data_IF_736386021139
#
_entry.id   IF_736386021139
#
_cell.length_a   1.000
_cell.length_b   1.000
_cell.length_c   1.000
_cell.angle_alpha   90.00
_cell.angle_beta   90.00
_cell.angle_gamma   90.00
#
_symmetry.space_group_name_H-M   'P 1'
#
loop_
_entity.id
_entity.type
_entity.pdbx_description
1 polymer ?
#
# COMPACT_ATOMS: atom_id res chain seq x y z
N UNK A 1 -2.27 52.87 -23.50
CA UNK A 1 -3.80 52.14 -23.76
C UNK A 1 -4.39 52.06 -22.21
N UNK A 2 -5.10 52.89 -22.31
CA UNK A 2 -6.09 52.58 -20.78
C UNK A 2 -7.10 51.49 -20.71
N UNK A 3 -7.20 50.53 -20.34
CA UNK A 3 -8.18 49.53 -20.57
C UNK A 3 -8.79 49.54 -18.76
N UNK A 4 -9.46 50.22 -18.39
CA UNK A 4 -10.40 50.25 -17.03
C UNK A 4 -11.32 51.51 -16.82
N UNK A 5 -12.17 51.05 -17.41
CA UNK A 5 -13.51 52.17 -17.28
C UNK A 5 -14.09 53.22 -16.18
N UNK A 6 -14.02 54.21 -16.35
CA UNK A 6 -13.86 55.42 -15.63
C UNK A 6 -14.96 55.74 -14.62
N UNK A 7 -16.03 54.30 -14.38
CA UNK A 7 -17.18 55.23 -13.92
C UNK A 7 -17.37 54.24 -12.70
N UNK A 8 -17.61 54.73 -11.16
CA UNK A 8 -17.54 53.84 -10.19
C UNK A 8 -18.59 52.73 -9.62
N UNK A 9 -19.93 52.81 -10.52
CA UNK A 9 -20.74 51.97 -10.54
C UNK A 9 -19.86 50.69 -11.83
N UNK A 10 -19.53 50.97 -12.69
CA UNK A 10 -19.05 49.78 -13.01
C UNK A 10 -17.93 48.82 -12.78
N UNK A 11 -17.31 49.95 -11.49
CA UNK A 11 -15.93 49.21 -11.02
C UNK A 11 -16.83 48.07 -9.52
N UNK A 12 -17.73 48.81 -9.21
CA UNK A 12 -18.72 47.67 -7.79
C UNK A 12 -18.71 46.22 -9.03
N UNK A 13 -19.71 46.81 -10.28
CA UNK A 13 -19.94 45.33 -11.18
C UNK A 13 -18.99 44.16 -11.25
N UNK A 14 -18.30 44.93 -11.86
CA UNK A 14 -16.58 44.14 -11.90
C UNK A 14 -16.26 43.84 -11.01
N UNK A 15 -15.91 44.14 -9.85
CA UNK A 15 -15.51 43.49 -8.57
C UNK A 15 -16.52 42.63 -8.39
N UNK A 16 -17.29 42.16 -8.04
CA UNK A 16 -18.76 41.38 -8.17
C UNK A 16 -18.51 40.49 -9.25
N UNK A 17 -18.49 40.66 -10.13
CA UNK A 17 -18.55 39.89 -11.01
C UNK A 17 -17.00 39.38 -11.03
N UNK A 18 -15.54 39.55 -10.53
CA UNK A 18 -14.48 39.20 -10.29
C UNK A 18 -14.21 38.29 -8.61
N UNK A 19 -15.42 38.23 -7.95
CA UNK A 19 -15.56 37.36 -6.87
C UNK A 19 -16.16 36.33 -7.10
N UNK A 20 -17.28 36.83 -7.81
CA UNK A 20 -18.29 35.29 -8.22
C UNK A 20 -17.44 34.59 -9.47
N UNK A 21 -16.51 34.69 -10.13
CA UNK A 21 -15.91 33.81 -10.96
C UNK A 21 -14.83 33.18 -10.18
N UNK A 22 -14.11 34.14 -9.14
CA UNK A 22 -12.82 33.34 -8.05
C UNK A 22 -13.96 32.22 -7.29
N UNK A 23 -15.46 32.33 -6.68
CA UNK A 23 -15.87 31.21 -6.04
C UNK A 23 -15.98 30.47 -6.97
N UNK A 24 -16.49 30.38 -8.48
CA UNK A 24 -16.69 29.57 -8.98
C UNK A 24 -15.61 28.55 -9.03
N UNK A 25 -14.27 28.97 -9.59
CA UNK A 25 -13.31 28.92 -9.74
C UNK A 25 -12.91 27.75 -8.81
N UNK A 26 -13.06 28.31 -7.34
CA UNK A 26 -12.24 27.70 -6.53
C UNK A 26 -13.32 26.43 -5.99
N UNK A 27 -14.83 26.32 -6.42
CA UNK A 27 -16.09 25.38 -6.09
C UNK A 27 -15.18 24.42 -7.40
N UNK A 28 -14.93 24.79 -8.33
CA UNK A 28 -14.61 23.88 -9.82
C UNK A 28 -13.41 23.43 -9.59
N UNK A 29 -12.35 23.63 -8.83
CA UNK A 29 -10.78 23.00 -8.86
C UNK A 29 -11.39 22.16 -7.02
N UNK A 30 -12.45 22.63 -6.50
CA UNK A 30 -12.67 21.49 -5.27
C UNK A 30 -13.38 20.12 -6.04
N UNK A 31 -14.29 20.87 -6.62
CA UNK A 31 -15.03 19.31 -7.40
C UNK A 31 -14.07 18.19 -7.60
N UNK A 32 -13.33 19.07 -8.87
CA UNK A 32 -12.31 17.92 -9.20
C UNK A 32 -10.98 17.91 -8.37
N UNK A 33 -10.69 17.81 -7.44
CA UNK A 33 -9.71 17.41 -6.51
C UNK A 33 -10.16 16.40 -5.25
N UNK A 34 -11.79 16.87 -5.15
CA UNK A 34 -12.43 16.20 -4.38
C UNK A 34 -13.01 14.77 -5.10
N UNK A 35 -12.79 14.74 -6.62
CA UNK A 35 -13.64 13.27 -7.17
C UNK A 35 -12.14 12.78 -6.95
N UNK A 36 -12.21 11.73 -5.98
CA UNK A 36 -11.49 10.76 -5.89
C UNK A 36 -11.23 9.94 -7.40
N UNK A 37 -10.14 8.68 -7.57
CA UNK A 37 -10.10 8.18 -8.44
C UNK A 37 -11.43 7.55 -8.74
N UNK A 38 -12.47 7.72 -9.81
CA UNK A 38 -13.70 7.12 -10.03
C UNK A 38 -13.43 5.57 -9.65
N UNK A 39 -14.40 5.17 -8.67
CA UNK A 39 -14.34 3.55 -8.61
C UNK A 39 -14.65 3.21 -10.17
N UNK A 40 -13.91 2.12 -10.70
CA UNK A 40 -14.33 1.37 -11.46
C UNK A 40 -15.75 0.39 -11.50
N UNK A 41 -16.58 1.19 -11.79
CA UNK A 41 -17.90 0.92 -11.81
C UNK A 41 -17.79 0.09 -13.46
N UNK A 42 -16.88 -1.10 -13.42
CA UNK A 42 -17.68 -1.68 -13.87
C UNK A 42 -18.59 -2.44 -14.15
N UNK A 43 -19.36 -1.96 -15.19
CA UNK A 43 -21.09 -2.29 -15.56
C UNK A 43 -21.75 -3.83 -14.89
N UNK A 44 -22.51 -3.37 -13.79
CA UNK A 44 -22.88 -4.81 -13.07
C UNK A 44 -23.52 -5.47 -14.38
N UNK A 45 -23.55 -6.65 -14.69
CA UNK A 45 -23.82 -7.65 -15.37
C UNK A 45 -25.20 -7.65 -14.49
N UNK A 46 -26.27 -7.33 -15.46
CA UNK A 46 -27.57 -6.81 -15.01
C UNK A 46 -28.21 -9.10 -14.57
N UNK A 47 -28.01 -9.34 -13.29
CA UNK A 47 -28.64 -10.57 -13.10
C UNK A 47 -27.50 -10.85 -11.96
N UNK A 48 -26.43 -10.68 -12.17
CA UNK A 48 -25.44 -11.27 -10.64
C UNK A 48 -25.86 -11.13 -9.82
N UNK A 49 -26.44 -11.78 -8.66
CA UNK A 49 -26.83 -11.21 -7.46
C UNK A 49 -24.79 -10.85 -6.71
N UNK A 50 -24.39 -9.89 -7.01
CA UNK A 50 -23.56 -9.88 -6.32
C UNK A 50 -23.12 -10.54 -4.79
N UNK A 51 -22.31 -11.34 -4.62
CA UNK A 51 -22.03 -12.58 -3.75
C UNK A 51 -21.46 -11.70 -2.83
N UNK A 52 -22.05 -10.87 -1.78
CA UNK A 52 -20.99 -10.01 -0.97
C UNK A 52 -20.55 -10.87 0.30
N UNK A 53 -19.16 -10.66 -0.44
CA UNK A 53 -18.09 -11.41 0.45
C UNK A 53 -17.74 -10.67 1.85
N UNK A 54 -18.17 -11.55 2.90
CA UNK A 54 -18.44 -11.55 4.03
C UNK A 54 -17.10 -12.29 4.52
N UNK A 55 -16.04 -11.54 5.02
CA UNK A 55 -14.74 -11.77 5.56
C UNK A 55 -15.24 -12.95 7.04
N UNK A 56 -14.71 -13.88 7.29
CA UNK A 56 -14.60 -14.58 8.34
C UNK A 56 -13.75 -14.45 9.73
N UNK A 57 -14.49 -14.56 10.58
CA UNK A 57 -14.43 -14.32 12.01
C UNK A 57 -13.16 -14.46 11.97
N UNK A 58 -11.65 -13.59 12.84
CA UNK A 58 -10.67 -13.68 13.47
C UNK A 58 -10.95 -15.03 14.40
N UNK A 59 -9.88 -16.26 14.58
CA UNK A 59 -10.16 -16.56 15.47
C UNK A 59 -8.69 -16.83 16.15
N UNK A 60 -9.04 -17.15 17.44
CA UNK A 60 -7.04 -17.28 18.51
C UNK A 60 -6.80 -18.19 18.03
N UNK A 61 -5.73 -18.30 18.48
CA UNK A 61 -4.45 -19.17 18.58
C UNK A 61 -4.65 -20.00 19.62
N UNK A 62 -5.15 -20.90 19.17
CA UNK A 62 -4.82 -22.02 20.94
C UNK A 62 -3.66 -22.70 20.90
N UNK A 63 -2.88 -22.95 21.92
CA UNK A 63 -2.12 -23.98 22.59
C UNK A 63 -2.26 -25.16 21.85
N UNK A 64 -3.04 -26.04 21.37
CA UNK A 64 -3.25 -27.10 21.03
C UNK A 64 -3.55 -26.78 19.43
N UNK A 65 -3.51 -26.01 18.91
CA UNK A 65 -3.56 -25.38 17.32
C UNK A 65 -2.49 -25.32 16.85
N UNK A 66 -1.34 -24.44 17.78
CA UNK A 66 0.01 -24.19 18.07
C UNK A 66 0.83 -25.05 17.85
N UNK A 67 0.68 -26.65 18.65
CA UNK A 67 1.54 -27.74 18.38
C UNK A 67 0.88 -28.35 17.43
N UNK A 68 -0.43 -28.60 17.04
CA UNK A 68 -0.72 -29.10 15.80
C UNK A 68 0.16 -28.28 14.66
N UNK A 69 0.33 -26.52 14.38
CA UNK A 69 1.10 -26.52 13.21
C UNK A 69 2.58 -26.96 13.29
N UNK A 70 3.11 -26.46 14.56
CA UNK A 70 4.00 -26.40 14.81
C UNK A 70 4.60 -28.27 14.45
N UNK A 71 3.89 -29.45 14.66
CA UNK A 71 4.06 -30.85 14.68
C UNK A 71 4.01 -31.16 12.90
N UNK A 72 3.18 -30.05 12.16
CA UNK A 72 3.10 -30.36 10.73
C UNK A 72 4.58 -29.57 10.39
N UNK A 73 4.64 -28.55 10.93
CA UNK A 73 5.87 -27.78 10.25
C UNK A 73 7.77 -28.60 10.41
N UNK A 74 7.31 -28.79 11.60
CA UNK A 74 8.52 -29.95 11.84
C UNK A 74 8.83 -31.19 10.74
N UNK A 75 7.72 -31.36 10.27
CA UNK A 75 7.68 -32.91 9.34
C UNK A 75 7.60 -32.03 8.07
N UNK A 76 7.21 -31.23 7.33
CA UNK A 76 6.67 -30.42 6.22
C UNK A 76 8.27 -29.81 6.09
N UNK A 77 8.98 -29.21 6.54
CA UNK A 77 10.54 -28.57 6.24
C UNK A 77 11.58 -29.83 5.82
N UNK A 78 11.69 -30.52 6.89
CA UNK A 78 12.43 -31.37 6.29
C UNK A 78 12.22 -31.99 5.01
N UNK A 79 11.08 -32.75 4.89
CA UNK A 79 10.03 -33.61 3.89
C UNK A 79 10.37 -32.87 2.81
N UNK A 80 9.94 -31.57 2.32
CA UNK A 80 9.27 -30.96 1.27
C UNK A 80 10.76 -29.74 0.93
N UNK A 81 10.89 -28.86 2.23
CA UNK A 81 11.87 -27.86 1.47
C UNK A 81 13.58 -28.01 1.61
N UNK A 82 14.08 -29.27 2.53
CA UNK A 82 15.51 -29.98 2.59
C UNK A 82 14.91 -31.11 1.39
N UNK A 83 13.93 -31.66 0.67
CA UNK A 83 13.75 -32.36 0.04
C UNK A 83 14.47 -33.80 0.17
N UNK A 84 13.75 -34.30 1.78
CA UNK A 84 14.37 -35.31 2.19
C UNK A 84 13.38 -36.52 2.02
N UNK A 85 11.88 -36.53 2.00
CA UNK A 85 11.22 -37.13 1.64
C UNK A 85 10.65 -36.52 0.78
N UNK A 86 9.85 -36.19 -0.50
CA UNK A 86 8.90 -35.65 -0.76
C UNK A 86 7.83 -35.91 -0.99
N UNK A 87 7.74 -37.63 -0.58
CA UNK A 87 6.08 -38.24 -0.40
C UNK A 87 5.17 -38.15 0.53
N UNK A 88 6.76 -38.32 1.90
CA UNK A 88 6.08 -37.70 3.58
C UNK A 88 5.57 -36.22 3.03
N UNK A 89 6.15 -35.15 2.37
CA UNK A 89 5.54 -34.06 2.35
C UNK A 89 4.36 -34.00 1.55
N UNK A 90 3.80 -34.93 0.60
CA UNK A 90 2.71 -34.96 0.05
C UNK A 90 1.66 -35.03 0.95
N UNK A 91 1.96 -36.13 1.88
CA UNK A 91 0.51 -36.44 3.30
C UNK A 91 0.65 -35.34 4.41
N UNK A 92 1.19 -34.33 4.02
CA UNK A 92 1.31 -33.28 5.11
C UNK A 92 0.76 -32.01 4.23
N UNK A 93 0.48 -32.00 2.47
CA UNK A 93 -0.13 -31.41 1.84
C UNK A 93 -1.34 -31.54 1.81
N UNK A 94 -2.40 -30.50 1.47
CA UNK A 94 -3.80 -30.23 1.38
C UNK A 94 -4.00 -30.78 0.09
N UNK A 95 -5.50 -31.74 -0.46
CA UNK A 95 -5.52 -31.93 -1.62
C UNK A 95 -5.07 -30.90 -2.98
N UNK A 96 -5.06 -29.39 -2.53
CA UNK A 96 -5.24 -28.24 -3.33
C UNK A 96 -3.47 -28.09 -3.61
N UNK A 97 -2.69 -27.78 -2.67
CA UNK A 97 -1.10 -28.22 -2.85
C UNK A 97 -0.84 -29.44 -4.09
N UNK A 98 -1.28 -31.15 -3.34
CA UNK A 98 -1.02 -31.75 -4.02
C UNK A 98 -1.28 -32.04 -5.63
N UNK A 99 -2.46 -30.97 -5.64
CA UNK A 99 -2.64 -31.30 -7.09
C UNK A 99 -2.04 -30.38 -7.98
N UNK A 100 -0.73 -29.74 -7.62
CA UNK A 100 -0.21 -28.99 -8.15
C UNK A 100 0.98 -29.55 -9.12
N UNK A 101 1.37 -30.54 -8.31
CA UNK A 101 2.24 -31.68 -9.18
C UNK A 101 1.44 -33.05 -9.17
N UNK A 102 1.81 -34.03 -10.08
CA UNK A 102 1.81 -35.40 -10.26
C UNK A 102 2.62 -36.42 -9.62
N UNK A 103 2.24 -37.48 -9.24
CA UNK A 103 2.79 -37.88 -8.02
C UNK A 103 4.05 -38.48 -8.36
N UNK A 104 4.11 -38.87 -9.23
CA UNK A 104 6.23 -38.53 -10.40
C UNK A 104 6.67 -37.53 -9.81
N UNK A 105 6.45 -36.87 -10.59
CA UNK A 105 6.60 -35.03 -9.62
C UNK A 105 6.97 -35.31 -8.14
N UNK A 106 5.64 -35.58 -7.25
CA UNK A 106 6.16 -35.34 -5.81
C UNK A 106 7.37 -36.57 -5.58
N UNK A 107 7.26 -37.86 -6.51
CA UNK A 107 8.39 -38.45 -5.89
C UNK A 107 9.88 -38.65 -6.38
N UNK A 108 10.06 -37.35 -7.46
CA UNK A 108 11.03 -36.82 -8.04
C UNK A 108 11.47 -35.64 -7.19
N UNK A 109 10.80 -35.42 -6.11
CA UNK A 109 11.14 -33.95 -5.76
C UNK A 109 11.12 -32.58 -6.80
N UNK A 110 10.21 -33.10 -7.25
CA UNK A 110 9.54 -31.45 -8.05
C UNK A 110 8.41 -31.43 -7.94
N UNK A 111 8.54 -30.66 -7.08
CA UNK A 111 6.97 -30.41 -5.67
C UNK A 111 7.38 -28.67 -5.74
N UNK A 112 5.95 -27.97 -5.58
CA UNK A 112 5.89 -26.88 -5.62
C UNK A 112 6.17 -25.76 -4.42
N UNK A 113 7.20 -25.85 -4.23
CA UNK A 113 7.97 -25.84 -2.94
C UNK A 113 9.57 -25.72 -2.50
N UNK A 114 9.70 -24.02 -2.69
CA UNK A 114 11.30 -23.42 -2.85
C UNK A 114 12.57 -24.45 -2.17
N UNK A 115 13.19 -25.28 -3.02
CA UNK A 115 14.04 -25.83 -2.16
C UNK A 115 15.17 -24.99 -1.37
N UNK A 116 15.49 -25.55 0.20
CA UNK A 116 16.62 -24.99 0.73
C UNK A 116 17.16 -25.19 1.69
N UNK A 117 18.45 -25.29 1.87
CA UNK A 117 19.03 -25.98 3.15
C UNK A 117 18.95 -25.41 4.24
N UNK A 118 17.58 -25.96 5.05
CA UNK A 118 17.19 -25.56 6.18
C UNK A 118 18.25 -25.86 7.37
N UNK A 119 18.36 -25.04 8.11
CA UNK A 119 18.85 -25.85 9.53
C UNK A 119 18.41 -25.93 10.79
N UNK A 120 18.80 -27.14 11.43
CA UNK A 120 17.48 -27.51 12.83
C UNK A 120 16.48 -28.67 12.52
N UNK A 121 15.72 -28.48 13.18
CA UNK A 121 14.78 -29.67 13.44
C UNK A 121 13.24 -29.44 14.04
N UNK A 122 13.34 -28.18 14.23
CA UNK A 122 12.23 -28.02 15.10
C UNK A 122 11.57 -25.84 14.60
N UNK A 123 10.33 -26.08 13.76
CA UNK A 123 10.49 -25.03 13.22
C UNK A 123 9.05 -24.26 13.63
N UNK A 124 8.81 -23.38 15.14
CA UNK A 124 8.06 -22.80 15.65
C UNK A 124 8.35 -21.09 16.23
N UNK A 125 9.28 -20.79 14.91
CA UNK A 125 9.70 -19.88 15.74
C UNK A 125 8.62 -18.44 14.21
N UNK A 126 7.55 -18.98 14.13
CA UNK A 126 6.95 -18.03 13.25
C UNK A 126 5.84 -16.99 13.37
N UNK A 127 5.49 -15.93 13.03
CA UNK A 127 4.86 -14.97 13.10
C UNK A 127 3.27 -15.21 12.71
N UNK A 128 2.61 -14.88 13.26
CA UNK A 128 0.85 -14.68 12.70
C UNK A 128 0.60 -14.00 12.00
N UNK A 129 0.04 -14.22 10.56
CA UNK A 129 -0.32 -13.37 9.70
C UNK A 129 -2.33 -12.82 10.09
N UNK A 130 -2.63 -14.35 10.34
CA UNK A 130 -4.39 -14.41 10.21
C UNK A 130 -4.36 -15.46 10.47
N UNK A 131 -5.88 -15.67 11.20
CA UNK A 131 -5.93 -17.12 11.99
C UNK A 131 -7.25 -17.00 11.63
N UNK A 132 -8.63 -17.77 10.91
CA UNK A 132 -9.80 -17.97 10.55
C UNK A 132 -10.15 -19.26 11.07
N UNK A 133 -11.31 -19.76 11.07
CA UNK A 133 -12.22 -21.57 11.22
C UNK A 133 -10.97 -22.03 10.34
N UNK A 134 -10.47 -23.38 10.66
CA UNK A 134 -9.76 -24.11 10.15
C UNK A 134 -8.69 -23.54 8.89
N UNK A 135 -8.34 -22.10 8.65
CA UNK A 135 -7.14 -21.42 8.19
C UNK A 135 -6.12 -20.95 9.07
N UNK A 136 -4.97 -20.88 8.68
CA UNK A 136 -4.10 -20.16 9.77
C UNK A 136 -2.98 -19.94 8.84
N UNK A 137 -2.56 -18.55 8.75
CA UNK A 137 -1.46 -18.31 7.69
C UNK A 137 -0.30 -17.53 8.36
N UNK A 138 0.55 -17.91 8.28
CA UNK A 138 1.74 -17.32 9.26
C UNK A 138 3.12 -17.05 8.25
N UNK A 139 4.30 -16.10 8.37
CA UNK A 139 5.59 -16.13 8.47
C UNK A 139 6.45 -16.53 9.24
N UNK A 140 6.92 -17.91 8.45
CA UNK A 140 8.12 -18.59 8.90
C UNK A 140 9.72 -18.31 8.89
N UNK A 141 9.93 -17.74 9.63
CA UNK A 141 11.89 -17.79 9.56
C UNK A 141 12.77 -19.17 9.33
N UNK A 142 13.48 -19.57 8.24
CA UNK A 142 14.14 -20.74 7.68
C UNK A 142 15.30 -20.26 7.81
N UNK A 143 16.09 -20.75 8.78
CA UNK A 143 18.00 -20.36 8.55
C UNK A 143 18.54 -21.49 7.90
N UNK A 144 19.38 -20.66 6.65
CA UNK A 144 20.65 -21.71 6.46
C UNK A 144 21.18 -22.51 7.09
N UNK A 145 21.68 -23.67 6.66
CA UNK A 145 22.95 -24.42 7.35
C UNK A 145 24.62 -23.71 6.63
N UNK A 146 25.50 -23.87 7.20
CA UNK A 146 26.50 -23.14 7.25
C UNK A 146 27.24 -23.53 5.64
N UNK A 147 26.64 -25.01 4.87
CA UNK A 147 27.06 -24.95 3.50
C UNK A 147 26.17 -23.99 2.45
N UNK A 148 25.33 -23.50 3.26
CA UNK A 148 24.65 -22.59 1.72
C UNK A 148 25.17 -20.97 1.84
N UNK A 149 26.02 -20.91 0.76
CA UNK A 149 26.94 -19.70 0.82
C UNK A 149 26.40 -18.74 0.47
N UNK A 150 25.39 -18.01 -0.16
CA UNK A 150 24.72 -17.29 -0.53
C UNK A 150 23.81 -16.34 0.50
N UNK A 151 22.80 -17.58 0.43
CA UNK A 151 21.79 -16.89 1.81
C UNK A 151 21.73 -16.91 3.50
N UNK A 152 21.66 -16.60 4.15
CA UNK A 152 21.07 -16.17 5.01
C UNK A 152 20.24 -17.73 5.83
N UNK A 153 19.14 -17.25 5.61
CA UNK A 153 17.67 -17.73 5.61
C UNK A 153 16.93 -16.66 4.63
N UNK A 154 15.67 -17.80 4.57
CA UNK A 154 14.45 -17.05 4.30
C UNK A 154 13.21 -17.37 4.68
N UNK A 155 12.38 -15.81 4.46
CA UNK A 155 11.11 -15.97 5.60
C UNK A 155 10.07 -16.79 4.63
N UNK A 156 9.18 -17.27 4.91
CA UNK A 156 8.57 -18.25 4.10
C UNK A 156 7.03 -17.52 4.65
N UNK A 157 5.79 -17.37 3.70
CA UNK A 157 4.55 -17.24 3.96
C UNK A 157 4.10 -18.99 3.75
N UNK A 158 3.43 -19.29 5.10
CA UNK A 158 2.86 -20.47 4.83
C UNK A 158 1.26 -20.34 5.42
N UNK A 159 -0.12 -21.05 4.26
CA UNK A 159 -1.04 -21.21 5.12
C UNK A 159 -1.40 -22.88 4.98
N UNK A 160 -1.80 -22.72 6.05
CA UNK A 160 -2.32 -23.91 7.02
C UNK A 160 -3.96 -24.12 7.11
N UNK A 161 -4.55 -25.03 6.32
CA UNK A 161 -6.12 -25.66 6.65
C UNK A 161 -6.26 -26.80 7.35
N UNK A 162 -7.09 -26.59 8.16
CA UNK A 162 -7.91 -28.15 9.22
C UNK A 162 -8.53 -28.98 8.30
N UNK A 163 -8.07 -30.27 7.81
CA UNK A 163 -8.62 -30.82 7.07
C UNK A 163 -8.20 -31.78 7.61
N UNK A 164 -10.00 -32.83 8.05
CA UNK A 164 -10.06 -33.98 8.64
C UNK A 164 -10.04 -34.16 10.22
N UNK A 165 -9.34 -33.03 10.56
CA UNK A 165 -9.20 -32.91 11.80
C UNK A 165 -7.76 -32.66 12.56
N UNK A 166 -6.53 -32.55 11.44
CA UNK A 166 -5.20 -33.03 10.88
C UNK A 166 -5.02 -30.91 10.26
N UNK A 167 -4.11 -30.56 10.61
CA UNK A 167 -3.13 -29.54 10.14
C UNK A 167 -2.65 -29.58 8.64
N UNK A 168 -3.17 -29.06 7.63
CA UNK A 168 -1.97 -29.33 6.57
C UNK A 168 -1.40 -28.39 5.74
N UNK A 169 -0.48 -28.35 4.98
CA UNK A 169 -0.31 -27.07 3.78
C UNK A 169 -0.81 -26.88 2.68
N UNK A 170 -1.26 -25.75 2.33
CA UNK A 170 -1.93 -25.40 1.05
C UNK A 170 -0.73 -24.49 0.67
N UNK A 171 -0.32 -23.66 1.17
CA UNK A 171 0.98 -22.79 0.20
C UNK A 171 2.53 -22.93 1.30
N UNK A 172 3.74 -22.67 0.60
CA UNK A 172 4.38 -22.51 1.16
C UNK A 172 5.19 -21.90 0.29
N UNK A 173 5.75 -20.60 -0.08
CA UNK A 173 6.67 -19.96 -0.80
C UNK A 173 7.48 -18.69 -0.11
N UNK A 174 8.28 -18.50 -0.83
CA UNK A 174 9.18 -17.79 -0.22
C UNK A 174 8.79 -15.98 -0.39
N UNK A 175 9.18 -15.45 0.53
CA UNK A 175 8.72 -13.63 0.30
C UNK A 175 9.51 -12.79 0.60
N UNK A 176 10.52 -13.33 1.21
CA UNK A 176 12.36 -12.73 1.81
C UNK A 176 13.19 -13.79 2.20
N UNK A 177 14.35 -13.40 1.34
CA UNK A 177 15.81 -14.02 1.11
C UNK A 177 16.87 -13.24 1.90
N UNK A 178 17.61 -13.44 3.03
CA UNK A 178 18.65 -12.78 3.69
C UNK A 178 19.98 -13.31 2.88
N UNK A 179 20.34 -12.73 2.44
CA UNK A 179 21.67 -12.92 1.94
C UNK A 179 22.86 -12.33 2.78
N UNK A 180 24.04 -13.62 2.46
CA UNK A 180 25.06 -13.19 3.25
C UNK A 180 26.53 -12.26 2.82
N UNK A 181 25.84 -12.53 1.96
CA UNK A 181 26.61 -11.39 0.36
C UNK A 181 25.60 -10.22 0.20
N UNK A 182 26.33 -8.86 -0.56
CA UNK A 182 24.85 -7.59 -0.19
C UNK A 182 25.00 -8.19 -2.00
N UNK A 183 23.21 -8.03 -2.07
CA UNK A 183 23.08 -8.12 -3.25
C UNK A 183 23.87 -6.65 -3.98
N UNK A 184 23.83 -6.64 -5.75
CA UNK A 184 24.25 -5.72 -5.89
C UNK A 184 24.21 -3.87 -6.09
N UNK A 185 23.12 -4.04 -5.69
CA UNK A 185 22.06 -2.61 -4.99
C UNK A 185 22.95 -2.40 -3.69
N UNK A 186 23.46 -3.01 -2.73
CA UNK A 186 24.27 -2.74 -1.65
C UNK A 186 23.40 -3.40 -0.66
N UNK A 187 21.93 -3.79 -1.02
CA UNK A 187 21.05 -4.46 0.08
C UNK A 187 21.43 -5.97 0.56
N UNK A 188 21.22 -6.17 2.00
CA UNK A 188 21.32 -8.13 1.90
C UNK A 188 19.82 -8.59 2.44
N UNK A 189 19.15 -8.65 1.84
CA UNK A 189 17.48 -8.64 2.23
C UNK A 189 17.06 -8.30 0.62
N UNK A 190 16.43 -9.11 -0.09
CA UNK A 190 16.03 -9.35 -1.39
C UNK A 190 14.63 -10.24 -0.96
N UNK A 191 13.92 -9.33 -1.50
CA UNK A 191 11.73 -9.78 -1.21
C UNK A 191 11.35 -9.49 -3.13
N UNK A 192 10.25 -10.10 -3.20
CA UNK A 192 9.73 -9.82 -4.10
C UNK A 192 9.65 -8.16 -4.66
N UNK A 193 9.68 -7.13 -3.66
CA UNK A 193 9.17 -6.15 -4.43
C UNK A 193 10.40 -5.96 -5.02
N UNK A 194 11.48 -6.07 -4.72
CA UNK A 194 12.88 -5.73 -4.82
C UNK A 194 13.04 -6.15 -6.60
N UNK A 195 12.49 -7.36 -6.67
CA UNK A 195 12.74 -7.81 -7.83
C UNK A 195 11.86 -7.43 -8.90
N UNK A 196 10.76 -6.48 -8.68
CA UNK A 196 10.43 -5.71 -9.80
C UNK A 196 10.92 -4.98 -10.64
N UNK A 197 10.60 -4.90 -11.97
CA UNK A 197 11.60 -3.76 -12.94
C UNK A 197 11.44 -2.54 -12.03
N UNK A 198 12.52 -2.30 -12.14
CA UNK A 198 12.36 -0.60 -11.58
C UNK A 198 12.29 -0.02 -13.00
N UNK A 199 10.99 0.78 -12.86
CA UNK A 199 10.77 1.90 -13.58
C UNK A 199 11.66 2.87 -12.95
N UNK A 200 12.82 3.60 -14.05
CA UNK A 200 13.90 4.77 -13.66
C UNK A 200 13.04 5.06 -12.87
N UNK A 201 13.21 5.12 -11.86
CA UNK A 201 13.23 6.48 -10.85
C UNK A 201 15.21 7.02 -10.92
N UNK A 202 15.50 7.78 -11.55
CA UNK A 202 16.69 8.32 -11.33
C UNK A 202 16.11 9.44 -10.74
N UNK A 203 16.78 9.18 -9.25
CA UNK A 203 17.71 10.47 -8.46
C UNK A 203 16.15 11.44 -8.66
N UNK A 204 14.93 11.18 -7.62
CA UNK A 204 14.11 12.04 -7.09
C UNK A 204 13.95 11.53 -5.73
N UNK A 205 14.76 12.22 -5.01
CA UNK A 205 14.90 12.47 -3.24
C UNK A 205 14.57 11.44 -2.24
N UNK A 206 14.75 10.58 -1.46
CA UNK A 206 14.63 9.98 -0.21
C UNK A 206 13.84 11.33 0.60
N UNK A 207 13.03 11.89 0.25
CA UNK A 207 11.67 12.13 1.25
C UNK A 207 10.29 12.09 0.45
N UNK A 208 9.27 12.45 1.97
CA UNK A 208 8.08 12.79 2.01
C UNK A 208 7.20 11.87 1.47
N UNK A 209 6.62 10.39 2.23
CA UNK A 209 5.85 9.67 1.68
C UNK A 209 4.64 10.30 2.86
N UNK A 210 4.79 10.87 4.05
CA UNK A 210 4.15 11.86 4.93
C UNK A 210 3.50 13.05 4.59
N UNK A 211 4.29 13.55 3.68
CA UNK A 211 4.34 15.34 4.10
C UNK A 211 3.55 15.53 2.33
N UNK A 212 3.53 14.59 1.52
CA UNK A 212 3.29 14.95 0.19
C UNK A 212 1.26 14.83 -0.12
N UNK A 213 1.00 14.10 1.32
CA UNK A 213 -0.67 14.01 1.16
C UNK A 213 -1.21 14.95 1.92
N UNK A 214 -0.02 15.45 3.01
CA UNK A 214 -0.79 17.16 4.03
C UNK A 214 -0.28 18.25 2.86
N UNK A 215 0.76 18.54 1.85
CA UNK A 215 0.86 19.52 0.85
C UNK A 215 -0.63 19.82 0.37
N UNK A 216 -0.82 18.56 -0.57
CA UNK A 216 -1.76 18.64 -1.50
C UNK A 216 -3.05 19.19 -0.56
N UNK A 217 -3.48 19.07 0.65
CA UNK A 217 -4.34 19.16 1.53
C UNK A 217 -4.30 20.81 1.94
N UNK A 218 -2.95 21.88 1.65
CA UNK A 218 -3.14 23.01 2.05
C UNK A 218 -2.90 24.04 0.61
N UNK A 219 -3.25 23.07 -0.40
CA UNK A 219 -3.16 24.23 -1.76
C UNK A 219 -4.72 24.54 -1.58
N UNK A 220 -6.03 24.02 -1.55
CA UNK A 220 -6.82 24.78 -1.44
C UNK A 220 -7.38 26.09 -0.53
N UNK A 221 -6.17 25.61 0.37
CA UNK A 221 -6.58 26.88 1.75
C UNK A 221 -5.49 28.00 1.21
N UNK A 222 -4.50 27.47 0.27
CA UNK A 222 -3.41 29.12 0.51
C UNK A 222 -4.41 29.38 -1.03
N UNK A 223 -5.02 28.88 -1.50
CA UNK A 223 -5.76 29.91 -2.76
C UNK A 223 -6.87 30.65 -2.38
N UNK A 224 -7.86 30.01 -1.15
CA UNK A 224 -8.95 30.74 -0.64
C UNK A 224 -8.21 31.62 -0.10
N UNK A 225 -6.80 31.68 0.46
CA UNK A 225 -6.13 32.74 1.42
C UNK A 225 -5.91 33.76 0.23
N UNK A 226 -5.29 33.58 -0.87
CA UNK A 226 -5.31 34.50 -1.41
C UNK A 226 -6.09 35.44 -2.33
N UNK A 227 -7.10 34.64 -2.29
CA UNK A 227 -8.45 35.33 -3.01
C UNK A 227 -8.77 36.11 -2.00
N UNK A 228 -9.35 36.45 -0.76
CA UNK A 228 -9.41 37.12 0.63
C UNK A 228 -8.77 38.31 0.31
N UNK A 229 -6.81 37.81 0.45
CA UNK A 229 -6.01 39.04 0.70
C UNK A 229 -6.32 39.96 -0.77
N UNK A 230 -6.83 39.63 -1.60
CA UNK A 230 -6.78 40.47 -3.15
C UNK A 230 -8.16 40.91 -2.76
N UNK A 231 -9.08 40.79 -2.38
CA UNK A 231 -10.33 41.44 -2.04
C UNK A 231 -10.15 42.75 -0.90
N UNK A 232 -9.79 41.76 0.16
CA UNK A 232 -8.84 43.24 0.85
C UNK A 232 -7.96 44.50 0.39
N UNK A 233 -6.95 44.27 -0.58
CA UNK A 233 -6.29 45.31 -0.95
C UNK A 233 -6.78 45.55 -1.82
N UNK A 234 -7.73 45.43 -2.53
CA UNK A 234 -8.55 46.06 -3.18
C UNK A 234 -9.64 47.36 -2.63
N UNK A 235 -9.84 46.80 -1.16
CA UNK A 235 -10.78 47.59 -0.35
C UNK A 235 -9.66 48.65 0.05
N UNK A 236 -8.65 48.42 0.73
CA UNK A 236 -7.53 48.96 1.34
C UNK A 236 -6.92 49.72 0.32
N UNK A 237 -6.72 49.44 -0.80
CA UNK A 237 -5.97 50.64 -1.79
C UNK A 237 -7.28 52.09 -2.23
N UNK A 238 -8.55 51.42 -2.12
CA UNK A 238 -9.69 52.20 -2.42
C UNK A 238 -9.49 53.53 -1.30
N UNK A 239 -9.76 52.68 -0.19
CA UNK A 239 -9.83 53.37 1.10
C UNK A 239 -7.97 54.37 1.38
N UNK A 240 -7.51 54.15 1.15
CA UNK A 240 -6.17 54.81 0.92
C UNK A 240 -5.43 55.99 -0.17
N UNK A 241 -5.96 55.89 -1.14
CA UNK A 241 -6.44 56.77 -2.16
C UNK A 241 -7.84 57.89 -1.62
N UNK A 242 -8.71 57.16 -1.30
CA UNK A 242 -9.82 58.33 -0.55
C UNK A 242 -9.06 59.08 0.06
N UNK A 243 -8.33 58.98 1.19
CA UNK A 243 -7.21 59.74 2.03
C UNK A 243 -6.30 60.56 1.22
N UNK A 244 -6.04 60.56 0.23
CA UNK A 244 -5.48 60.90 -0.23
C UNK A 244 -5.68 62.17 -1.13
N UNK A 245 -6.58 62.01 -1.60
CA UNK A 245 -7.54 62.79 -2.33
C UNK A 245 -8.39 64.20 -1.15
N UNK A 246 -8.77 63.67 -0.17
CA UNK A 246 -8.87 64.83 1.02
C UNK A 246 -7.60 65.52 1.32
N UNK A 247 -6.37 64.74 1.83
CA UNK A 247 -5.38 65.51 1.83
C UNK A 247 -5.04 66.59 0.66
N UNK A 248 -4.82 66.22 -0.75
CA UNK A 248 -4.80 67.09 -1.69
C UNK A 248 -6.25 68.49 -1.86
N UNK A 249 -7.55 67.73 -1.72
CA UNK A 249 -8.92 69.17 -0.96
C UNK A 249 -8.46 70.04 -0.13
N UNK A 250 -7.79 69.19 1.14
CA UNK A 250 -6.98 70.09 1.96
C UNK A 250 -6.06 71.25 2.19
N UNK A 251 -5.07 70.74 1.29
CA UNK A 251 -4.19 71.39 0.70
C UNK A 251 -4.41 72.47 -0.35
N UNK A 252 -5.10 72.57 -1.04
CA UNK A 252 -5.59 73.25 -2.08
C UNK A 252 -6.24 74.10 -1.45
N UNK A 253 -6.92 74.20 -0.67
CA UNK A 253 -7.73 75.44 -0.05
C UNK A 253 -6.96 76.52 1.13
N UNK A 254 -5.77 76.54 1.18
CA UNK A 254 -5.07 77.60 1.65
C UNK A 254 -4.63 79.06 0.29
#
# INVERSE_FOLDING_TARGET
>A
MNLLPASPRRRRRLARLGVVLAVALAVLVSTLVLRGPADDDSEGVAGSQANVYVPPEPVRVTKEMRRGINATLDRFVPAAVRREDPMAARDLATPGLRASATRKQWERGEIPVYPFRAKGSEFHGWTLNYSIPNNVNVDLMVQATAEEKEVSGIAYTVDLRRVGGRWLVESFFPTAQFQRVAAPNGSRVVAQPDLAPTQNRDAATRTSADVTNRMIALVPLLVALIGVLLVIGVFVTQYLRGKKAERDYLAGRL
#
